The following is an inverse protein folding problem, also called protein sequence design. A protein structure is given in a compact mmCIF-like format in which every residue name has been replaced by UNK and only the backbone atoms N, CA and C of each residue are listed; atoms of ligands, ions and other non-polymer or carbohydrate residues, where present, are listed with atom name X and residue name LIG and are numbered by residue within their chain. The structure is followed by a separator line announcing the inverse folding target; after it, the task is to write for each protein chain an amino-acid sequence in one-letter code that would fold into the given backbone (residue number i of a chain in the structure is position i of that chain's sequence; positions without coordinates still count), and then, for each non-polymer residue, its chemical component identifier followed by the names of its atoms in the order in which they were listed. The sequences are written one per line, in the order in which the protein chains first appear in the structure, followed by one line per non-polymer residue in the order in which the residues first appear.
data_IF_897185205041
#
_entry.id   IF_897185205041
#
_cell.length_a   1.000
_cell.length_b   1.000
_cell.length_c   1.000
_cell.angle_alpha   90.00
_cell.angle_beta   90.00
_cell.angle_gamma   90.00
#
_symmetry.space_group_name_H-M   'P 1'
#
loop_
_entity.id
_entity.type
_entity.pdbx_description
1 polymer ?
#
# COMPACT_ATOMS: atom_id res chain seq x y z
N UNK A 1 -19.59 2.38 -13.30
CA UNK A 1 -19.03 3.39 -12.49
C UNK A 1 -17.80 1.59 -11.87
N UNK A 2 -16.74 2.21 -12.25
CA UNK A 2 -15.45 0.96 -12.05
C UNK A 2 -15.55 0.37 -10.35
N UNK A 3 -15.57 -0.62 -10.35
CA UNK A 3 -15.62 -1.79 -8.74
C UNK A 3 -14.83 -2.78 -8.72
N UNK A 4 -14.53 -2.74 -7.54
CA UNK A 4 -13.54 -4.11 -7.36
C UNK A 4 -14.37 -5.06 -6.65
N UNK A 5 -14.16 -6.51 -7.28
CA UNK A 5 -15.36 -7.38 -6.64
C UNK A 5 -14.13 -8.77 -6.90
N UNK A 6 -14.63 -9.77 -5.86
CA UNK A 6 -14.30 -10.81 -5.33
C UNK A 6 -14.77 -12.21 -6.16
N UNK A 7 -14.20 -12.85 -7.05
CA UNK A 7 -14.76 -13.53 -7.81
C UNK A 7 -13.99 -15.25 -6.90
N UNK A 8 -15.00 -16.01 -7.68
CA UNK A 8 -14.59 -17.56 -7.68
C UNK A 8 -14.99 -18.10 -8.35
N UNK A 9 -13.89 -18.86 -9.46
CA UNK A 9 -13.93 -20.06 -10.28
C UNK A 9 -14.47 -21.35 -10.15
N UNK A 10 -15.78 -21.75 -10.38
CA UNK A 10 -15.94 -23.14 -10.63
C UNK A 10 -14.68 -24.27 -10.61
N UNK A 11 -14.90 -24.84 -9.69
CA UNK A 11 -13.48 -25.72 -9.74
C UNK A 11 -12.34 -25.51 -9.08
N UNK A 12 -12.59 -24.02 -8.68
CA UNK A 12 -11.04 -23.39 -8.16
C UNK A 12 -11.27 -23.10 -6.58
N UNK A 13 -10.44 -23.43 -5.62
CA UNK A 13 -10.23 -23.17 -3.75
C UNK A 13 -10.08 -21.86 -3.84
N UNK A 14 -9.51 -21.02 -4.59
CA UNK A 14 -9.26 -19.75 -4.37
C UNK A 14 -9.71 -18.75 -5.08
N UNK A 15 -9.91 -18.05 -4.52
CA UNK A 15 -10.89 -16.55 -4.85
C UNK A 15 -9.97 -15.71 -5.23
N UNK A 16 -10.41 -14.88 -6.06
CA UNK A 16 -10.02 -14.10 -7.34
C UNK A 16 -10.28 -12.53 -6.97
N UNK A 17 -9.85 -11.71 -7.03
CA UNK A 17 -9.85 -9.81 -7.22
C UNK A 17 -10.05 -9.46 -8.09
N UNK A 18 -10.60 -8.70 -8.89
CA UNK A 18 -10.92 -7.87 -10.50
C UNK A 18 -11.38 -6.83 -10.37
N UNK A 19 -10.91 -5.80 -10.92
CA UNK A 19 -11.67 -4.33 -11.20
C UNK A 19 -12.23 -4.79 -12.59
N UNK A 20 -13.76 -3.99 -12.57
CA UNK A 20 -14.19 -4.00 -13.58
C UNK A 20 -14.35 -2.51 -14.00
N UNK A 21 -14.06 -2.22 -15.28
CA UNK A 21 -14.89 -0.71 -15.96
C UNK A 21 -16.17 -0.65 -15.80
N UNK A 22 -16.64 0.94 -16.60
CA UNK A 22 -18.05 0.94 -16.88
C UNK A 22 -18.96 0.49 -17.74
N UNK A 23 -18.44 -0.08 -18.43
CA UNK A 23 -18.41 -1.48 -18.97
C UNK A 23 -19.36 -2.65 -18.52
N UNK A 24 -18.19 -3.31 -17.63
CA UNK A 24 -18.69 -4.17 -16.49
C UNK A 24 -17.71 -4.89 -16.92
N UNK A 25 -16.86 -5.16 -17.88
CA UNK A 25 -15.77 -5.82 -17.90
C UNK A 25 -14.56 -5.92 -17.25
N UNK A 26 -13.95 -6.95 -16.75
CA UNK A 26 -12.69 -6.57 -15.88
C UNK A 26 -11.60 -5.80 -17.13
N UNK A 27 -10.89 -5.60 -16.27
CA UNK A 27 -9.96 -4.14 -16.98
C UNK A 27 -8.56 -5.39 -17.31
N UNK A 28 -8.44 -5.31 -18.54
CA UNK A 28 -7.48 -6.69 -18.64
C UNK A 28 -5.44 -6.41 -18.21
N UNK A 29 -5.82 -4.93 -18.03
CA UNK A 29 -4.29 -4.76 -17.80
C UNK A 29 -3.98 -5.08 -16.06
N UNK A 30 -4.71 -4.86 -15.12
CA UNK A 30 -5.41 -5.24 -13.82
C UNK A 30 -5.29 -6.42 -13.79
N UNK A 31 -6.17 -7.24 -14.42
CA UNK A 31 -6.51 -8.84 -14.08
C UNK A 31 -4.96 -9.11 -14.69
N UNK A 32 -4.41 -9.09 -15.68
CA UNK A 32 -3.13 -9.51 -16.07
C UNK A 32 -1.98 -9.45 -14.19
N UNK A 33 -2.06 -8.41 -14.01
CA UNK A 33 -0.98 -8.29 -12.90
C UNK A 33 -1.57 -9.06 -11.74
N UNK A 34 -2.92 -9.00 -11.20
CA UNK A 34 -3.53 -9.69 -10.30
C UNK A 34 -3.38 -10.98 -10.54
N UNK A 35 -3.68 -11.74 -11.26
CA UNK A 35 -3.05 -13.05 -11.39
C UNK A 35 -2.00 -13.53 -11.28
N UNK A 36 -0.70 -12.49 -11.68
CA UNK A 36 0.62 -12.80 -11.35
C UNK A 36 0.82 -12.37 -10.05
N UNK A 37 0.00 -11.44 -9.01
CA UNK A 37 0.44 -11.74 -7.51
C UNK A 37 -0.43 -12.77 -7.17
N UNK A 38 -1.37 -13.52 -7.41
CA UNK A 38 -1.93 -14.83 -6.82
C UNK A 38 -0.93 -15.76 -7.29
N UNK A 39 0.03 -15.75 -8.40
CA UNK A 39 0.93 -16.51 -8.96
C UNK A 39 1.85 -17.28 -8.16
N UNK A 40 2.51 -15.71 -7.94
CA UNK A 40 3.67 -15.91 -6.88
C UNK A 40 3.23 -15.99 -5.16
N UNK A 41 2.08 -16.24 -4.71
CA UNK A 41 1.60 -16.57 -3.45
C UNK A 41 1.34 -14.92 -2.49
N UNK A 42 1.19 -14.08 -3.43
CA UNK A 42 1.08 -13.33 -2.58
C UNK A 42 -0.13 -12.97 -1.05
N UNK A 43 -0.15 -12.26 -0.01
CA UNK A 43 -1.45 -12.75 0.13
C UNK A 43 -2.69 -11.90 0.20
N UNK A 44 -3.49 -12.97 0.36
CA UNK A 44 -5.25 -12.39 -0.60
C UNK A 44 -5.30 -10.88 0.40
N UNK A 45 -4.73 -10.31 1.82
CA UNK A 45 -5.12 -9.03 1.54
C UNK A 45 -4.53 -8.15 0.55
N UNK A 46 -3.11 -8.48 0.40
CA UNK A 46 -2.12 -7.76 -0.21
C UNK A 46 -2.87 -7.25 -1.39
N UNK A 47 -3.35 -8.47 -2.56
CA UNK A 47 -4.06 -8.88 -3.94
C UNK A 47 -5.18 -7.53 -3.75
N UNK A 48 -6.23 -7.75 -2.69
CA UNK A 48 -7.14 -7.08 -2.19
C UNK A 48 -6.67 -5.46 -2.03
N UNK A 49 -5.77 -5.15 -1.63
CA UNK A 49 -5.73 -4.07 -1.10
C UNK A 49 -4.83 -3.17 -2.60
N UNK A 50 -4.22 -3.58 -3.37
CA UNK A 50 -3.85 -3.65 -4.74
C UNK A 50 -4.76 -3.78 -5.47
N UNK A 51 -6.08 -4.09 -5.75
CA UNK A 51 -7.20 -3.99 -6.39
C UNK A 51 -7.73 -3.06 -6.31
N UNK A 52 -7.63 -2.28 -5.01
CA UNK A 52 -8.71 -1.45 -4.87
C UNK A 52 -7.49 0.13 -5.12
N UNK A 53 -6.30 0.38 -5.01
CA UNK A 53 -5.99 1.19 -5.35
C UNK A 53 -5.35 1.39 -6.44
N UNK A 54 -4.83 0.24 -7.56
CA UNK A 54 -5.51 0.01 -9.18
C UNK A 54 -6.91 0.55 -9.65
N UNK A 55 -8.06 0.52 -8.93
CA UNK A 55 -9.25 1.21 -9.47
C UNK A 55 -9.51 2.47 -9.08
N UNK A 56 -8.58 3.25 -7.67
CA UNK A 56 -8.50 4.43 -8.21
C UNK A 56 -7.64 5.20 -8.50
N UNK A 57 -6.47 4.54 -8.88
CA UNK A 57 -5.61 5.08 -9.60
C UNK A 57 -6.25 5.03 -11.87
N UNK A 58 -6.95 4.12 -12.04
CA UNK A 58 -7.96 4.70 -12.80
C UNK A 58 -8.86 5.11 -13.07
N UNK A 59 -10.10 5.20 -11.80
CA UNK A 59 -10.53 6.60 -11.96
C UNK A 59 -9.71 7.60 -12.35
N UNK A 60 -8.57 8.20 -11.69
CA UNK A 60 -7.78 9.29 -12.09
C UNK A 60 -7.48 9.85 -13.43
N UNK A 61 -7.09 7.74 -14.10
CA UNK A 61 -6.70 8.03 -15.35
C UNK A 61 -7.63 8.63 -16.14
N UNK A 62 -8.95 8.37 -15.97
CA UNK A 62 -10.63 7.99 -16.72
C UNK A 62 -10.79 9.91 -16.48
N UNK A 63 -10.62 10.39 -15.34
CA UNK A 63 -10.98 11.52 -15.23
C UNK A 63 -10.16 13.08 -15.92
N UNK A 64 -9.05 12.43 -16.35
CA UNK A 64 -7.75 13.44 -16.78
C UNK A 64 -7.80 13.06 -18.75
N UNK A 65 -8.39 11.74 -19.01
CA UNK A 65 -8.39 11.25 -19.99
C UNK A 65 -6.67 10.78 -20.73
N UNK A 66 -5.78 10.14 -19.33
CA UNK A 66 -4.75 9.31 -19.70
C UNK A 66 -4.71 8.36 -20.03
N UNK A 67 -3.76 7.38 -20.70
CA UNK A 67 -3.87 6.03 -21.37
C UNK A 67 -2.38 5.90 -20.65
N UNK A 68 -3.04 4.84 -20.01
CA UNK A 68 -2.11 4.04 -18.91
C UNK A 68 -0.98 3.82 -19.04
N UNK A 69 -0.56 3.20 -20.03
CA UNK A 69 0.64 2.84 -21.17
C UNK A 69 1.89 3.83 -21.06
N UNK A 70 1.26 5.59 -20.61
CA UNK A 70 1.97 6.33 -20.98
C UNK A 70 2.62 7.31 -20.32
N UNK A 71 2.32 6.67 -18.79
CA UNK A 71 2.01 7.78 -17.86
C UNK A 71 3.83 7.69 -17.21
N UNK A 72 4.10 8.76 -16.82
CA UNK A 72 5.39 9.04 -16.34
C UNK A 72 5.50 9.54 -15.28
N UNK A 73 6.76 10.28 -14.66
CA UNK A 73 6.28 11.14 -13.52
C UNK A 73 5.89 12.16 -13.36
N UNK A 74 5.66 13.02 -14.13
CA UNK A 74 4.51 14.56 -14.06
C UNK A 74 3.36 13.90 -13.53
N UNK A 75 2.52 13.49 -14.53
CA UNK A 75 1.10 12.06 -14.07
C UNK A 75 1.30 11.52 -12.91
N UNK A 76 1.91 10.87 -12.68
CA UNK A 76 2.32 10.21 -11.02
C UNK A 76 2.45 11.66 -10.18
N UNK A 77 3.20 13.10 -10.35
CA UNK A 77 2.91 13.97 -9.58
C UNK A 77 1.64 14.41 -9.38
N UNK A 78 0.54 14.74 -10.05
CA UNK A 78 -0.23 14.94 -10.24
C UNK A 78 -1.19 13.82 -9.76
N UNK A 79 -1.51 13.20 -9.93
CA UNK A 79 -1.93 11.42 -8.78
C UNK A 79 -1.54 11.37 -7.47
N UNK A 80 -0.28 12.06 -7.44
CA UNK A 80 -0.25 12.09 -5.93
C UNK A 80 -1.18 13.37 -5.33
N UNK A 81 -1.37 14.41 -5.89
CA UNK A 81 -1.83 15.86 -5.58
C UNK A 81 -3.45 15.28 -5.67
N UNK A 82 -4.14 14.40 -6.18
CA UNK A 82 -5.24 14.01 -6.63
C UNK A 82 -5.61 13.08 -5.11
N UNK A 83 -4.51 12.59 -4.96
CA UNK A 83 -4.94 11.62 -3.73
C UNK A 83 -4.94 12.67 -2.11
N UNK A 84 -4.37 13.55 -2.61
CA UNK A 84 -3.99 14.50 -1.23
C UNK A 84 -5.52 15.49 -1.11
N UNK A 85 -5.92 15.99 -2.74
CA UNK A 85 -7.11 16.96 -2.50
C UNK A 85 -8.35 16.68 -2.77
N UNK A 86 -8.60 15.29 -3.23
CA UNK A 86 -9.57 14.51 -3.82
C UNK A 86 -10.40 15.16 -4.84
N UNK A 87 -9.81 16.40 -5.85
CA UNK A 87 -10.03 16.84 -7.06
C UNK A 87 -9.35 16.69 -8.09
N UNK A 88 -9.63 17.03 -9.10
CA UNK A 88 -8.78 16.71 -10.11
C UNK A 88 -8.97 18.48 -10.87
N UNK A 89 -8.09 19.62 -9.88
CA UNK A 89 -8.02 20.95 -10.28
C UNK A 89 -7.31 21.31 -11.73
N UNK A 90 -7.89 21.44 -12.46
CA UNK A 90 -8.03 21.83 -13.84
C UNK A 90 -7.10 23.10 -13.77
N UNK A 91 -6.98 24.12 -12.61
CA UNK A 91 -6.69 25.59 -12.67
C UNK A 91 -5.22 25.24 -11.59
N UNK A 92 -4.32 25.84 -12.32
CA UNK A 92 -3.01 25.82 -11.87
C UNK A 92 -3.08 26.68 -10.32
N UNK A 93 -4.12 27.32 -9.91
CA UNK A 93 -4.03 27.85 -8.87
C UNK A 93 -3.60 26.90 -7.86
N UNK A 94 -2.87 27.43 -6.46
CA UNK A 94 -2.59 26.36 -5.47
C UNK A 94 -3.16 26.88 -4.30
N UNK A 95 -4.72 27.08 -4.05
CA UNK A 95 -5.35 27.33 -3.12
C UNK A 95 -5.00 27.42 -1.30
N UNK A 96 -4.52 28.84 -1.02
CA UNK A 96 -3.47 29.48 -0.19
C UNK A 96 -3.74 28.43 1.22
N UNK A 97 -5.31 28.25 1.16
CA UNK A 97 -5.75 27.72 2.23
C UNK A 97 -5.60 26.33 2.50
N UNK A 98 -4.72 26.04 3.66
CA UNK A 98 -4.41 24.46 4.17
C UNK A 98 -5.19 23.66 4.37
N UNK A 99 -5.80 23.30 3.12
CA UNK A 99 -6.92 22.13 3.02
C UNK A 99 -6.16 20.92 3.93
N UNK A 100 -6.45 20.43 4.79
CA UNK A 100 -6.32 19.26 5.43
C UNK A 100 -6.38 17.91 4.10
N UNK A 101 -5.36 17.59 4.27
CA UNK A 101 -5.16 16.22 2.96
C UNK A 101 -6.19 15.01 3.13
N UNK A 102 -7.20 14.91 2.15
CA UNK A 102 -8.02 13.65 2.55
C UNK A 102 -7.36 12.31 3.16
N UNK A 103 -6.70 11.92 2.56
CA UNK A 103 -5.45 11.00 3.19
C UNK A 103 -4.01 10.90 3.80
N UNK A 104 -4.15 10.36 4.33
CA UNK A 104 -2.54 10.28 5.19
C UNK A 104 -1.77 9.97 4.19
N UNK A 105 -0.02 10.26 4.36
CA UNK A 105 1.19 10.40 3.57
C UNK A 105 1.25 9.20 3.94
N UNK A 106 1.20 8.26 4.41
CA UNK A 106 1.43 6.66 4.96
C UNK A 106 0.89 5.98 3.65
N UNK A 107 -0.85 6.51 3.39
CA UNK A 107 -1.46 5.68 2.32
C UNK A 107 -1.12 5.93 1.64
N UNK A 108 -1.06 7.77 1.01
CA UNK A 108 -0.21 8.08 -0.50
C UNK A 108 0.66 7.48 -0.91
N UNK A 109 1.45 6.66 0.17
CA UNK A 109 2.82 6.39 -0.25
C UNK A 109 2.74 4.66 -0.38
N UNK A 110 1.45 3.94 0.45
CA UNK A 110 1.12 2.67 0.10
C UNK A 110 0.42 2.47 -1.29
N UNK A 111 -0.58 2.95 -1.86
CA UNK A 111 -1.01 3.50 -3.15
C UNK A 111 0.14 3.89 -4.14
N UNK A 112 1.18 4.69 -4.17
CA UNK A 112 2.17 5.02 -4.81
C UNK A 112 2.91 3.81 -4.93
N UNK A 113 3.13 2.71 -4.24
CA UNK A 113 3.89 1.26 -4.18
C UNK A 113 3.37 0.25 -4.94
N UNK A 114 1.67 0.38 -4.42
CA UNK A 114 1.46 -0.66 -5.08
C UNK A 114 1.00 -0.28 -7.23
N UNK A 115 1.03 1.60 -7.50
CA UNK A 115 0.96 1.51 -8.98
C UNK A 115 2.68 1.68 -9.26
N UNK A 116 3.60 1.57 -8.67
CA UNK A 116 5.03 1.54 -9.08
C UNK A 116 5.21 -0.13 -9.49
N UNK A 117 4.88 -0.99 -8.24
CA UNK A 117 4.80 -2.22 -8.39
C UNK A 117 4.29 -3.19 -9.69
N UNK A 118 2.95 -2.35 -10.14
CA UNK A 118 2.47 -2.20 -11.39
C UNK A 118 3.12 -2.11 -12.34
N UNK A 119 3.75 -0.80 -12.54
CA UNK A 119 4.33 -0.44 -14.08
C UNK A 119 5.76 -1.31 -13.35
N UNK A 120 6.28 -1.50 -12.58
CA UNK A 120 7.71 -2.53 -13.05
C UNK A 120 7.37 -3.78 -13.94
N UNK A 121 5.99 -4.27 -13.17
CA UNK A 121 5.58 -5.73 -13.85
C UNK A 121 5.10 -5.64 -15.38
N UNK A 122 4.60 -4.70 -15.70
CA UNK A 122 3.80 -4.11 -16.90
C UNK A 122 5.34 -3.78 -18.14
N UNK A 123 6.07 -3.13 -17.75
CA UNK A 123 7.29 -2.37 -18.36
C UNK A 123 8.56 -4.02 -18.41
N UNK A 124 8.64 -4.99 -17.71
CA UNK A 124 9.17 -6.03 -17.82
C UNK A 124 8.52 -6.60 -19.29
N UNK A 125 7.14 -6.41 -19.62
CA UNK A 125 6.10 -7.19 -20.33
C UNK A 125 6.32 -6.43 -22.04
N UNK A 126 7.40 -4.98 -21.70
CA UNK A 126 6.75 -4.14 -22.79
C UNK A 126 5.34 -3.83 -23.12
N UNK A 127 4.43 -3.86 -22.21
CA UNK A 127 3.44 -3.12 -22.21
C UNK A 127 2.92 -1.60 -21.86
N UNK A 128 4.04 -1.45 -20.88
CA UNK A 128 3.73 0.17 -20.03
C UNK A 128 5.44 0.53 -20.34
N UNK A 129 5.52 2.10 -20.25
CA UNK A 129 6.80 2.39 -20.21
C UNK A 129 7.02 2.28 -18.47
N UNK A 130 8.40 2.25 -18.37
CA UNK A 130 9.27 1.97 -17.27
C UNK A 130 8.95 3.76 -16.55
N UNK A 131 8.73 4.09 -15.33
CA UNK A 131 8.15 4.40 -14.30
C UNK A 131 9.90 4.99 -13.75
N UNK A 132 10.75 5.45 -14.12
CA UNK A 132 12.45 5.44 -14.22
C UNK A 132 11.71 5.98 -12.08
N UNK A 133 11.24 6.07 -10.94
CA UNK A 133 11.52 6.71 -10.22
C UNK A 133 11.87 6.25 -9.27
N UNK A 134 13.25 5.20 -9.46
CA UNK A 134 14.20 5.11 -8.38
C UNK A 134 15.91 6.09 -8.39
N UNK A 135 16.31 7.06 -7.33
CA UNK A 135 17.04 7.43 -7.41
C UNK A 135 18.29 6.62 -6.55
N UNK A 136 18.98 6.37 -7.51
CA UNK A 136 20.21 5.70 -6.24
C UNK A 136 20.95 7.32 -5.48
N UNK A 137 20.94 6.95 -3.86
CA UNK A 137 21.85 7.81 -3.20
C UNK A 137 22.72 7.36 -2.40
N UNK A 138 23.60 7.98 -2.60
CA UNK A 138 24.46 7.52 -1.48
C UNK A 138 23.62 7.32 0.07
N UNK A 139 24.46 6.37 0.88
CA UNK A 139 23.90 6.13 1.91
C UNK A 139 24.22 7.52 3.28
N UNK A 140 23.48 8.03 4.29
CA UNK A 140 24.09 9.23 4.58
C UNK A 140 24.55 8.58 5.59
N UNK A 141 24.73 7.52 5.84
CA UNK A 141 25.11 7.06 7.72
C UNK A 141 26.72 6.41 7.46
N UNK A 142 27.57 7.91 7.66
CA UNK A 142 29.15 7.38 7.31
C UNK A 142 29.33 7.15 9.05
N UNK A 143 28.85 7.40 9.75
CA UNK A 143 29.27 7.06 11.44
C UNK A 143 29.05 6.10 11.74
N UNK A 144 27.97 4.96 11.51
CA UNK A 144 28.20 3.59 12.00
C UNK A 144 28.56 2.51 10.84
N UNK A 145 29.40 1.86 10.83
CA UNK A 145 29.80 0.83 10.33
C UNK A 145 29.34 -0.33 10.48
N UNK A 146 28.71 -1.24 10.17
CA UNK A 146 28.44 -2.35 11.02
C UNK A 146 29.59 -3.27 10.75
N UNK A 147 29.55 -4.41 11.64
CA UNK A 147 30.93 -5.14 11.54
C UNK A 147 31.08 -6.04 10.67
N UNK A 148 30.22 -6.21 9.30
CA UNK A 148 30.46 -6.62 8.03
C UNK A 148 30.30 -5.59 7.03
N UNK A 149 30.34 -4.00 7.40
CA UNK A 149 30.41 -3.26 6.48
C UNK A 149 31.99 -3.24 4.51
N UNK A 150 32.38 -4.21 4.87
CA UNK A 150 33.61 -4.51 4.21
C UNK A 150 33.05 -5.68 3.37
N UNK A 151 32.19 -5.76 3.77
CA UNK A 151 31.72 -7.46 3.17
C UNK A 151 30.62 -6.69 2.44
N UNK A 152 29.28 -5.82 2.92
CA UNK A 152 28.67 -5.26 1.91
C UNK A 152 28.96 -4.16 0.88
N UNK A 153 29.17 -4.34 -0.52
CA UNK A 153 29.94 -3.52 -1.63
C UNK A 153 28.97 -2.52 -1.94
N UNK A 154 27.53 -2.23 -1.66
CA UNK A 154 26.47 -1.49 -1.85
C UNK A 154 26.57 -0.23 -0.97
N UNK A 155 27.33 0.97 -1.14
CA UNK A 155 26.97 2.34 -0.31
C UNK A 155 25.94 3.16 -0.89
N UNK A 156 25.48 2.41 -1.91
CA UNK A 156 24.16 2.74 -2.93
C UNK A 156 23.28 2.02 -2.21
N UNK A 157 21.66 3.41 -1.93
CA UNK A 157 20.36 2.74 -1.78
C UNK A 157 18.93 3.38 -2.63
N UNK A 158 18.73 2.60 -3.46
CA UNK A 158 17.84 3.06 -3.93
C UNK A 158 16.57 3.53 -3.51
N UNK A 159 15.96 4.57 -3.91
CA UNK A 159 14.77 5.61 -3.19
C UNK A 159 13.93 6.20 -4.24
N UNK A 160 12.70 5.81 -3.86
CA UNK A 160 11.83 6.21 -4.53
C UNK A 160 11.75 7.76 -4.76
N UNK A 161 11.18 8.26 -5.63
CA UNK A 161 11.44 9.80 -5.83
C UNK A 161 9.85 10.03 -5.71
N UNK A 162 9.10 9.61 -6.09
CA UNK A 162 7.66 9.84 -5.56
C UNK A 162 7.12 9.77 -4.29
N UNK A 163 8.26 9.02 -3.81
CA UNK A 163 7.69 9.06 -2.01
C UNK A 163 7.65 10.45 -1.16
N UNK A 164 6.43 10.81 -0.85
CA UNK A 164 5.65 11.63 0.16
C UNK A 164 6.45 11.21 1.51
N UNK A 165 6.92 12.90 1.82
CA UNK A 165 7.70 12.55 3.06
C UNK A 165 6.64 12.57 4.27
N UNK A 166 6.49 11.14 5.42
CA UNK A 166 5.69 10.74 6.20
C UNK A 166 6.21 11.88 7.62
N UNK A 167 5.26 12.31 8.23
CA UNK A 167 5.47 12.82 9.43
C UNK A 167 5.89 11.93 10.53
N UNK A 168 6.90 12.31 11.55
CA UNK A 168 7.24 11.14 13.13
C UNK A 168 6.41 10.74 13.98
N UNK A 169 5.36 9.63 13.99
CA UNK A 169 4.68 9.72 14.70
C UNK A 169 5.46 9.10 15.85
N UNK A 170 4.76 9.41 16.98
CA UNK A 170 5.39 8.67 18.61
C UNK A 170 4.40 7.83 18.81
N UNK A 171 4.44 6.42 18.53
CA UNK A 171 3.71 5.21 19.09
C UNK A 171 3.28 5.81 20.42
N UNK A 172 1.51 5.41 20.33
CA UNK A 172 0.83 5.73 21.43
C UNK A 172 0.73 4.44 22.39
N UNK A 173 1.01 4.56 23.22
CA UNK A 173 0.99 3.22 24.62
C UNK A 173 0.16 3.18 25.62
N UNK A 174 -0.40 2.22 26.03
CA UNK A 174 -1.11 2.11 27.40
C UNK A 174 -0.60 2.12 28.50
N UNK A 175 -1.15 2.54 29.58
CA UNK A 175 -0.09 2.63 30.83
C UNK A 175 -0.56 1.25 31.15
N UNK A 176 0.02 0.77 32.64
CA UNK A 176 -0.25 -0.28 33.55
C UNK A 176 -1.86 -0.09 34.02
N UNK A 177 -2.09 0.67 34.48
CA UNK A 177 -3.42 1.54 34.55
C UNK A 177 -4.68 1.21 34.01
N UNK A 178 -4.02 1.99 32.58
CA UNK A 178 -5.47 1.42 31.47
C UNK A 178 -5.79 0.23 30.90
N UNK A 179 -4.04 -0.86 30.84
CA UNK A 179 -4.47 -2.11 31.00
C UNK A 179 -5.25 -2.74 31.98
N UNK A 180 -5.26 -2.44 32.86
CA UNK A 180 -6.12 -3.60 34.10
C UNK A 180 -7.27 -2.95 34.32
N UNK A 181 -7.84 -1.32 33.66
CA UNK A 181 -9.17 -1.22 32.97
C UNK A 181 -9.95 -2.08 31.73
N UNK A 182 -9.14 -2.00 30.87
CA UNK A 182 -9.37 -3.32 30.22
C UNK A 182 -9.64 -4.47 30.58
N UNK A 183 -8.87 -4.73 31.12
CA UNK A 183 -8.46 -6.28 31.52
C UNK A 183 -10.23 -6.40 32.64
N UNK A 184 -10.29 -5.26 33.41
CA UNK A 184 -11.36 -5.57 34.32
C UNK A 184 -13.22 -5.19 33.77
N UNK A 185 -12.96 -4.45 32.36
CA UNK A 185 -13.97 -4.35 31.58
C UNK A 185 -14.25 -5.59 30.47
N UNK A 186 -13.38 -6.04 30.77
CA UNK A 186 -13.67 -7.49 29.75
C UNK A 186 -14.86 -8.63 30.92
N UNK A 187 -16.17 -8.43 30.26
CA UNK A 187 -16.92 -9.38 30.71
C UNK A 187 -16.89 -10.76 30.18
N UNK A 188 -16.12 -11.31 29.00
CA UNK A 188 -15.59 -12.59 28.81
C UNK A 188 -14.63 -12.93 29.18
N UNK A 189 -13.78 -14.55 29.52
CA UNK A 189 -12.41 -14.77 30.35
C UNK A 189 -11.97 -14.97 28.71
N UNK A 190 -12.60 -15.43 27.78
CA UNK A 190 -11.38 -15.24 26.38
C UNK A 190 -10.78 -14.41 26.21
N UNK A 191 -11.79 -13.21 26.30
CA UNK A 191 -10.83 -11.53 25.33
C UNK A 191 -10.16 -10.80 27.18
N UNK A 192 -10.69 -11.64 27.84
CA UNK A 192 -9.33 -11.23 29.33
C UNK A 192 -8.34 -11.32 29.06
N UNK A 193 -7.86 -13.23 28.71
CA UNK A 193 -6.97 -13.91 28.66
C UNK A 193 -6.62 -13.14 27.22
N UNK A 194 -7.04 -12.98 26.41
CA UNK A 194 -5.92 -12.54 25.19
C UNK A 194 -5.39 -11.07 25.23
N UNK A 195 -6.55 -9.89 25.92
CA UNK A 195 -5.05 -8.81 25.91
C UNK A 195 -4.81 -9.15 27.49
N UNK A 196 -4.79 -9.84 28.00
CA UNK A 196 -3.06 -10.54 28.88
C UNK A 196 -1.60 -10.98 28.15
N UNK A 197 -2.17 -11.93 27.35
CA UNK A 197 -1.14 -12.27 26.58
C UNK A 197 -0.98 -11.45 25.48
N UNK A 198 -1.12 -10.72 25.10
CA UNK A 198 -1.00 -9.15 23.78
C UNK A 198 0.26 -8.54 24.98
N UNK A 199 -0.60 -8.68 25.93
CA UNK A 199 -0.03 -7.15 27.00
C UNK A 199 1.69 -8.13 27.14
N UNK A 200 1.47 -9.00 27.94
CA UNK A 200 2.42 -9.70 28.54
C UNK A 200 3.56 -9.97 27.34
N UNK A 201 3.24 -10.90 26.43
CA UNK A 201 4.31 -11.10 24.91
C UNK A 201 4.27 -10.34 23.88
N UNK A 202 3.63 -9.10 23.61
CA UNK A 202 3.85 -8.38 22.79
C UNK A 202 3.62 -8.70 21.29
N UNK A 203 2.99 -10.31 21.03
CA UNK A 203 2.66 -10.92 19.88
C UNK A 203 1.70 -10.49 19.25
N UNK A 204 1.58 -10.32 18.18
CA UNK A 204 0.65 -9.91 17.09
C UNK A 204 -0.46 -10.27 17.17
N UNK A 205 -1.70 -9.98 17.00
CA UNK A 205 -3.02 -10.26 17.49
C UNK A 205 -3.39 -11.51 16.66
N UNK A 206 -3.17 -11.55 15.15
CA UNK A 206 -2.55 -12.85 14.22
C UNK A 206 -1.97 -14.22 14.56
N UNK A 207 -0.97 -13.53 15.36
CA UNK A 207 -0.04 -14.81 16.32
C UNK A 207 -0.26 -15.49 17.17
N UNK A 208 -1.20 -14.64 18.12
CA UNK A 208 -1.90 -14.74 19.29
C UNK A 208 -3.43 -16.00 18.65
N UNK A 209 -3.92 -15.32 17.57
CA UNK A 209 -5.66 -16.28 17.47
C UNK A 209 -4.57 -17.67 16.62
N UNK A 210 -3.14 -17.77 16.19
CA UNK A 210 -2.88 -18.74 15.26
C UNK A 210 -2.59 -19.60 16.45
N UNK A 211 -2.25 -19.37 17.76
CA UNK A 211 -1.79 -20.63 18.83
C UNK A 211 -2.63 -21.81 18.74
N UNK A 212 -2.13 -22.83 18.87
CA UNK A 212 -2.78 -24.36 18.79
C UNK A 212 -2.59 -24.82 20.30
N UNK A 213 -3.74 -25.38 20.99
CA UNK A 213 -3.23 -26.01 21.76
C UNK A 213 -2.85 -27.59 21.28
N UNK A 214 -1.32 -27.70 21.83
CA UNK A 214 -1.02 -29.05 21.22
C UNK A 214 -1.16 -30.54 22.54
#
# INVERSE_FOLDING_TARGET
LMKVQKIRINNQTEDFWIVTGDDHLAIPSIDLYLRYLSSIRKSPNTIRSYAYHLKEFWLFLSLKNYSWNEIGLIEMSEFINFLKLGTVDTSNIIPFSSKVSLRSEKTINTIVTAITAFYDYHSRLGSALALNDKKLSKSKHKSYKPFLHHISKSDFAKHSILKVKEPKRIPKTLTFEQVNKILDSCANRRDKFLVALLYETGMRIGECLGLRHE
#
